data_IF_033912060194
#
_entry.id   IF_033912060194
#
_cell.length_a   1.000
_cell.length_b   1.000
_cell.length_c   1.000
_cell.angle_alpha   90.00
_cell.angle_beta   90.00
_cell.angle_gamma   90.00
#
_symmetry.space_group_name_H-M   'P 1'
#
loop_
_entity.id
_entity.type
_entity.pdbx_description
1 polymer ?
#
# COMPACT_ATOMS: atom_id res chain seq x y z
N UNK A 1 -38.94 -7.73 3.82
CA UNK A 1 -37.48 -7.36 3.47
C UNK A 1 -38.25 -6.20 1.85
N UNK A 2 -39.12 -5.63 1.69
CA UNK A 2 -39.00 -4.02 1.31
C UNK A 2 -38.18 -3.15 1.43
N UNK A 3 -38.30 -2.79 3.09
CA UNK A 3 -37.01 -1.87 3.04
C UNK A 3 -35.75 -1.73 2.15
N UNK A 4 -35.28 -2.88 2.25
CA UNK A 4 -33.96 -3.51 1.79
C UNK A 4 -34.02 -3.27 0.22
N UNK A 5 -35.40 -4.20 -0.42
CA UNK A 5 -34.97 -4.00 -2.03
C UNK A 5 -35.31 -2.27 -1.91
N UNK A 6 -36.22 -1.60 -1.49
CA UNK A 6 -36.68 -0.40 -2.12
C UNK A 6 -35.21 0.76 -1.78
N UNK A 7 -34.59 0.27 -0.91
CA UNK A 7 -33.50 0.98 -0.42
C UNK A 7 -32.20 0.44 -1.78
N UNK A 8 -31.82 -0.46 -1.93
CA UNK A 8 -31.18 -1.13 -3.37
C UNK A 8 -31.99 -0.10 -4.17
N UNK A 9 -33.02 -0.60 -4.46
CA UNK A 9 -33.24 0.32 -5.86
C UNK A 9 -33.20 1.68 -6.27
N UNK A 10 -33.57 2.57 -5.03
CA UNK A 10 -33.16 3.93 -5.25
C UNK A 10 -31.70 4.22 -5.07
N UNK A 11 -30.62 3.02 -4.70
CA UNK A 11 -28.84 3.62 -5.20
C UNK A 11 -28.55 2.74 -6.61
N UNK A 12 -29.02 2.17 -6.85
CA UNK A 12 -29.15 1.29 -7.83
C UNK A 12 -30.04 1.24 -9.43
N UNK A 13 -29.05 0.74 -10.40
CA UNK A 13 -30.06 0.77 -11.76
C UNK A 13 -30.87 -0.68 -12.42
N UNK A 14 -31.22 -1.48 -11.14
CA UNK A 14 -31.47 -2.63 -10.97
C UNK A 14 -32.84 -2.27 -11.07
N UNK A 15 -34.11 -3.69 -11.70
CA UNK A 15 -35.38 -3.55 -11.79
C UNK A 15 -35.65 -3.91 -10.46
N UNK A 16 -37.02 -4.00 -9.99
CA UNK A 16 -37.85 -4.32 -9.30
C UNK A 16 -37.29 -6.05 -8.67
N UNK A 17 -37.45 -6.87 -9.83
CA UNK A 17 -37.54 -8.37 -9.82
C UNK A 17 -35.58 -8.64 -9.75
N UNK A 18 -34.81 -7.85 -10.07
CA UNK A 18 -33.63 -8.15 -9.46
C UNK A 18 -33.16 -7.58 -8.34
N UNK A 19 -34.01 -6.70 -7.96
CA UNK A 19 -33.82 -6.12 -6.36
C UNK A 19 -33.98 -7.14 -5.31
N UNK A 20 -35.10 -7.85 -5.07
CA UNK A 20 -36.16 -8.58 -4.54
C UNK A 20 -35.01 -10.23 -4.60
N UNK A 21 -34.93 -10.51 -6.23
CA UNK A 21 -33.72 -11.43 -6.53
C UNK A 21 -32.36 -11.30 -5.16
N UNK A 22 -31.58 -10.14 -5.27
CA UNK A 22 -30.64 -9.85 -4.16
C UNK A 22 -30.65 -9.85 -3.05
N UNK A 23 -31.68 -9.04 -2.61
CA UNK A 23 -32.08 -9.34 -1.06
C UNK A 23 -32.18 -10.75 -0.49
N UNK A 24 -33.25 -11.55 -1.21
CA UNK A 24 -32.77 -13.01 -0.74
C UNK A 24 -32.29 -13.91 -1.17
N UNK A 25 -30.99 -13.29 -1.50
CA UNK A 25 -29.61 -13.92 -1.55
C UNK A 25 -28.65 -13.60 -0.64
N UNK A 26 -29.09 -12.16 -0.15
CA UNK A 26 -28.05 -11.95 1.16
C UNK A 26 -28.91 -12.34 2.22
N UNK A 27 -30.10 -12.71 2.78
CA UNK A 27 -30.65 -13.08 3.51
C UNK A 27 -29.96 -14.68 3.50
N UNK A 28 -29.88 -15.39 2.19
CA UNK A 28 -29.47 -16.80 2.60
C UNK A 28 -27.94 -16.91 2.35
N UNK A 29 -27.19 -16.71 2.39
CA UNK A 29 -26.01 -15.84 2.26
C UNK A 29 -25.42 -14.96 2.79
N UNK A 30 -25.50 -14.57 4.62
CA UNK A 30 -25.21 -13.10 5.13
C UNK A 30 -23.83 -13.43 4.65
N UNK A 31 -23.24 -11.76 4.64
CA UNK A 31 -21.86 -11.52 4.68
C UNK A 31 -21.47 -11.64 2.97
N UNK A 32 -21.65 -12.48 2.48
CA UNK A 32 -21.06 -12.79 0.81
C UNK A 32 -21.17 -11.10 -0.23
N UNK A 33 -22.24 -10.21 0.28
CA UNK A 33 -22.41 -8.84 -0.65
C UNK A 33 -21.24 -8.04 0.28
N UNK A 34 -21.09 -7.85 1.00
CA UNK A 34 -19.84 -7.24 2.18
C UNK A 34 -18.17 -7.30 1.76
N UNK A 35 -18.29 -9.00 1.33
CA UNK A 35 -16.57 -8.99 0.87
C UNK A 35 -16.45 -8.37 -0.49
N UNK A 36 -17.54 -8.05 -1.30
CA UNK A 36 -16.66 -7.34 -2.45
C UNK A 36 -16.36 -6.01 -2.37
N UNK A 37 -17.10 -5.20 -1.36
CA UNK A 37 -16.06 -3.59 -0.86
C UNK A 37 -15.53 -3.94 0.01
N UNK A 38 -15.31 -4.84 0.77
CA UNK A 38 -14.21 -4.88 2.19
C UNK A 38 -12.69 -5.05 0.96
N UNK A 39 -13.03 -6.32 -0.01
CA UNK A 39 -11.69 -6.11 -0.45
C UNK A 39 -10.96 -5.22 -1.33
N UNK A 40 -11.95 -4.69 -2.24
CA UNK A 40 -11.52 -3.67 -2.61
C UNK A 40 -10.82 -2.14 -1.35
N UNK A 41 -11.77 -2.23 -0.58
CA UNK A 41 -11.36 -0.96 0.59
C UNK A 41 -9.62 -1.57 1.40
N UNK A 42 -9.79 -2.79 1.11
CA UNK A 42 -8.41 -3.04 1.67
C UNK A 42 -6.74 -3.33 0.41
N UNK A 43 -7.38 -3.53 -0.56
CA UNK A 43 -6.37 -3.11 -2.07
C UNK A 43 -6.10 -1.70 -1.43
N UNK A 44 -7.11 -0.80 -1.50
CA UNK A 44 -6.64 0.59 -1.66
C UNK A 44 -6.22 0.67 -0.62
N UNK A 45 -5.92 0.62 0.71
CA UNK A 45 -5.53 0.82 2.02
C UNK A 45 -4.06 0.46 1.85
N UNK A 46 -3.35 -0.92 1.15
CA UNK A 46 -2.14 -1.61 1.10
C UNK A 46 -1.45 -0.27 -0.05
N UNK A 47 -2.73 -0.23 -1.71
CA UNK A 47 -1.67 1.12 -2.24
C UNK A 47 -1.66 1.83 -1.66
N UNK A 48 -2.59 2.66 -1.10
CA UNK A 48 -2.01 4.11 -0.11
C UNK A 48 -0.84 3.91 0.77
N UNK A 49 -0.65 3.01 1.27
CA UNK A 49 0.28 2.25 1.86
C UNK A 49 1.72 2.43 1.07
N UNK A 50 1.97 1.58 0.27
CA UNK A 50 3.18 1.71 -0.85
C UNK A 50 2.92 3.17 -1.47
N UNK A 51 2.19 3.92 -1.49
CA UNK A 51 2.32 4.83 -2.36
C UNK A 51 3.03 6.02 -0.96
N UNK A 52 2.87 5.67 -0.36
CA UNK A 52 3.67 6.58 0.73
C UNK A 52 4.53 6.47 1.22
N UNK A 53 5.32 5.03 1.10
CA UNK A 53 6.42 4.24 1.53
C UNK A 53 7.68 4.65 0.66
N UNK A 54 6.96 3.87 -0.51
CA UNK A 54 7.98 4.31 -1.73
C UNK A 54 7.81 5.39 -2.43
N UNK A 55 7.05 6.13 -2.40
CA UNK A 55 7.00 7.38 -3.49
C UNK A 55 6.94 7.44 -4.56
N UNK A 56 8.49 8.17 -5.09
CA UNK A 56 8.77 7.87 -7.30
C UNK A 56 8.72 6.81 -7.36
N UNK A 57 9.65 5.76 -6.00
CA UNK A 57 9.82 4.59 -6.51
C UNK A 57 9.15 3.32 -6.82
N UNK A 58 7.55 3.70 -6.18
CA UNK A 58 7.00 3.02 -6.79
C UNK A 58 6.31 2.53 -7.80
N UNK A 59 6.76 1.16 -8.62
CA UNK A 59 6.27 1.05 -9.98
C UNK A 59 4.56 0.11 -10.03
N UNK A 60 3.37 1.36 -10.06
CA UNK A 60 2.22 0.38 -10.31
C UNK A 60 2.22 -1.38 -10.95
N UNK A 61 3.03 -1.41 -12.29
CA UNK A 61 3.15 -2.49 -12.84
C UNK A 61 3.93 -3.44 -12.34
N UNK A 62 4.37 -3.51 -11.20
CA UNK A 62 4.80 -4.50 -10.00
C UNK A 62 4.02 -4.58 -9.03
N UNK A 63 3.69 -3.74 -8.80
CA UNK A 63 2.52 -3.75 -7.56
C UNK A 63 1.55 -4.94 -7.72
N UNK A 64 0.80 -4.24 -8.93
CA UNK A 64 -0.07 -5.66 -9.19
C UNK A 64 0.26 -6.61 -9.52
N UNK A 65 1.63 -6.38 -10.49
CA UNK A 65 2.00 -8.70 -10.01
C UNK A 65 1.79 -8.62 -9.02
N UNK A 66 2.97 -8.28 -7.82
CA UNK A 66 3.09 -8.98 -6.56
C UNK A 66 1.92 -9.22 -6.26
N UNK A 67 0.68 -8.41 -6.15
CA UNK A 67 -0.99 -8.47 -5.69
C UNK A 67 -1.58 -10.12 -6.52
N UNK A 68 -1.15 -9.59 -7.44
CA UNK A 68 -2.21 -10.46 -8.41
C UNK A 68 -1.40 -12.15 -8.23
N UNK A 69 0.52 -12.17 -8.10
CA UNK A 69 1.39 -13.71 -7.58
C UNK A 69 0.63 -14.26 -6.69
N UNK A 70 -0.16 -13.87 -5.94
CA UNK A 70 -0.38 -14.03 -4.47
C UNK A 70 -1.66 -15.06 -4.83
N UNK A 71 -2.53 -15.32 -5.27
CA UNK A 71 -3.82 -15.75 -6.29
C UNK A 71 -4.57 -15.54 -5.16
N UNK A 72 -5.89 -16.10 -4.64
CA UNK A 72 -6.59 -15.73 -3.52
C UNK A 72 -6.40 -16.37 -2.89
N UNK A 73 -6.62 -15.66 -1.67
CA UNK A 73 -6.07 -15.45 -0.37
C UNK A 73 -6.90 -14.62 0.41
N UNK A 74 -7.09 -15.07 1.99
CA UNK A 74 -7.59 -14.05 3.25
C UNK A 74 -6.96 -13.14 3.20
N UNK A 75 -7.47 -12.05 3.46
CA UNK A 75 -7.25 -10.55 3.25
C UNK A 75 -5.82 -10.64 4.24
N UNK A 76 -5.86 -10.76 5.40
CA UNK A 76 -4.56 -11.23 6.32
C UNK A 76 -3.54 -11.00 5.59
N UNK A 77 -3.27 -12.46 4.64
CA UNK A 77 -2.35 -12.80 4.42
C UNK A 77 -1.61 -11.92 3.38
N UNK A 78 -2.91 -11.84 2.67
CA UNK A 78 -2.50 -10.80 1.41
C UNK A 78 -1.75 -9.36 1.94
N UNK A 79 -2.77 -8.61 3.16
CA UNK A 79 -2.02 -7.26 3.86
C UNK A 79 -0.27 -7.54 3.90
N UNK A 80 -0.50 -9.13 4.85
CA UNK A 80 1.25 -9.41 5.51
C UNK A 80 2.07 -9.42 4.13
N UNK A 81 2.04 -10.15 3.28
CA UNK A 81 2.42 -10.26 1.79
C UNK A 81 3.07 -9.61 0.98
N UNK A 82 1.93 -8.15 1.25
CA UNK A 82 2.11 -6.96 0.18
C UNK A 82 2.69 -6.52 1.21
N UNK A 83 3.02 -5.85 2.44
CA UNK A 83 3.63 -5.33 3.22
C UNK A 83 5.35 -5.87 3.11
N UNK A 84 5.50 -7.16 3.13
CA UNK A 84 6.90 -7.67 2.94
C UNK A 84 7.23 -7.11 1.43
N UNK A 85 6.41 -7.47 0.65
CA UNK A 85 6.79 -6.54 -0.64
C UNK A 85 7.01 -5.62 -1.22
N UNK A 86 6.71 -4.48 0.02
CA UNK A 86 6.29 -3.03 0.28
C UNK A 86 7.99 -2.92 0.77
N UNK A 87 8.30 -3.34 1.71
CA UNK A 87 9.60 -3.20 2.42
C UNK A 87 10.78 -3.39 1.89
N UNK A 88 10.61 -4.64 0.87
CA UNK A 88 11.56 -5.13 -0.06
C UNK A 88 12.19 -4.23 -1.27
N UNK A 89 10.82 -3.13 -1.50
CA UNK A 89 10.93 -2.53 -2.21
C UNK A 89 11.45 -1.31 -2.20
N UNK A 90 11.43 -0.79 -0.80
CA UNK A 90 12.45 0.47 -0.64
C UNK A 90 13.77 0.69 -1.36
N UNK A 91 13.87 1.71 -1.55
CA UNK A 91 15.77 2.16 -2.34
C UNK A 91 16.62 1.43 -0.97
N UNK A 92 17.35 1.05 -1.24
CA UNK A 92 18.59 0.42 -0.84
C UNK A 92 18.73 1.87 -0.27
N UNK A 93 18.83 2.77 1.16
CA UNK A 93 20.15 3.16 1.35
C UNK A 93 21.67 3.49 1.51
N UNK A 94 22.18 3.92 0.20
CA UNK A 94 23.77 3.66 -0.26
C UNK A 94 24.03 4.00 1.48
N UNK A 95 24.83 3.05 1.90
CA UNK A 95 26.25 3.78 2.69
C UNK A 95 27.14 4.65 2.39
N UNK A 96 27.22 5.04 0.74
CA UNK A 96 28.15 5.75 0.48
C UNK A 96 27.93 7.23 0.90
N UNK A 97 26.51 7.74 1.28
CA UNK A 97 26.18 8.77 2.08
C UNK A 97 26.48 9.16 3.21
N UNK A 98 26.83 8.04 3.97
CA UNK A 98 27.80 8.43 5.32
C UNK A 98 29.01 8.35 5.37
N UNK A 99 29.76 7.51 4.06
CA UNK A 99 31.17 7.30 4.12
C UNK A 99 31.53 9.37 3.78
N UNK A 100 30.85 9.86 2.67
CA UNK A 100 30.93 11.11 2.54
C UNK A 100 30.80 12.37 3.63
N UNK A 101 29.81 12.20 4.31
CA UNK A 101 29.80 12.94 5.80
C UNK A 101 30.80 12.89 6.34
N UNK A 102 31.12 11.57 6.76
CA UNK A 102 32.65 11.58 7.88
C UNK A 102 33.89 12.03 7.00
N UNK A 103 33.92 12.20 5.70
CA UNK A 103 35.31 12.12 5.26
C UNK A 103 35.30 13.77 4.91
N UNK A 104 33.89 14.39 4.91
CA UNK A 104 34.17 16.00 5.33
C UNK A 104 34.25 16.68 6.63
N UNK A 105 33.89 15.92 7.18
CA UNK A 105 34.04 16.17 9.09
C UNK A 105 35.24 16.17 9.35
N UNK A 106 36.46 15.25 8.95
CA UNK A 106 37.82 14.81 8.89
C UNK A 106 38.73 15.99 8.44
N UNK A 107 38.19 16.40 7.16
CA UNK A 107 39.36 17.84 6.07
C UNK A 107 38.51 18.65 7.21
N UNK A 108 37.78 19.10 7.55
CA UNK A 108 37.31 20.64 8.68
C UNK A 108 38.10 20.77 9.94
N UNK A 109 38.18 18.78 10.07
CA UNK A 109 39.00 19.16 11.62
C UNK A 109 40.82 19.03 11.76
N UNK A 110 41.05 18.59 10.16
CA UNK A 110 43.19 18.69 10.11
C UNK A 110 43.11 20.07 9.61
N UNK A 111 42.23 20.94 9.09
CA UNK A 111 42.98 22.60 8.71
C UNK A 111 43.13 23.67 9.65
N UNK A 112 42.23 23.22 10.73
CA UNK A 112 43.38 23.94 11.62
C UNK A 112 44.77 23.70 12.42
N UNK A 113 45.13 22.65 12.78
CA UNK A 113 46.25 21.65 12.67
C UNK A 113 47.61 21.84 11.53
N UNK A 114 46.68 22.10 10.54
CA UNK A 114 47.76 22.02 9.23
C UNK A 114 48.29 23.62 9.37
N UNK A 115 47.17 24.83 9.24
CA UNK A 115 47.54 26.17 9.60
C UNK A 115 48.41 26.67 10.90
N UNK A 116 48.16 25.70 11.82
CA UNK A 116 49.03 25.89 12.87
C UNK A 116 50.54 25.43 12.89
N UNK A 117 50.54 24.52 12.20
CA UNK A 117 51.77 24.12 11.84
C UNK A 117 52.76 24.72 10.67
N UNK A 118 51.99 25.55 9.94
CA UNK A 118 52.44 26.29 8.56
C UNK A 118 52.77 27.97 8.62
N UNK A 119 52.07 28.21 9.71
CA UNK A 119 51.97 29.84 10.19
C UNK A 119 52.20 31.18 8.81
N UNK A 120 50.55 30.29 8.36
CA UNK A 120 50.31 31.05 7.33
C UNK A 120 48.89 32.11 7.82
#
# INVERSE_FOLDING_TARGET
MERAAEYLKENTALSNASCWAQIERYVRWPGQACSYKIGELKIKEIRQRAEQELGASLSIPEFHKALLDLGPCPLQLMEDEMNKWIESSKPVESAAHQNMCCHFLFISLLLPVISSIYQL
#
